data_IF_257471627057
#
_entry.id   IF_257471627057
#
_cell.length_a   1.000
_cell.length_b   1.000
_cell.length_c   1.000
_cell.angle_alpha   90.00
_cell.angle_beta   90.00
_cell.angle_gamma   90.00
#
_symmetry.space_group_name_H-M   'P 1'
#
loop_
_entity.id
_entity.type
_entity.pdbx_description
1 polymer ?
#
# COMPACT_ATOMS: atom_id res chain seq x y z
N UNK A 1 -14.02 6.83 4.80
CA UNK A 1 -12.91 8.07 4.69
C UNK A 1 -11.92 7.29 3.54
N UNK A 2 -11.42 7.69 2.56
CA UNK A 2 -10.68 7.06 1.36
C UNK A 2 -9.16 7.27 1.67
N UNK A 3 -8.15 6.35 2.18
CA UNK A 3 -6.89 6.44 2.18
C UNK A 3 -6.48 6.25 1.18
N UNK A 4 -4.69 6.52 0.51
CA UNK A 4 -4.13 6.40 -0.53
C UNK A 4 -3.93 5.06 -0.93
N UNK A 5 -4.37 3.86 0.20
CA UNK A 5 -4.83 2.51 -0.38
C UNK A 5 -5.61 2.64 -1.34
N UNK A 6 -7.04 2.89 -0.84
CA UNK A 6 -8.44 2.77 -1.56
C UNK A 6 -8.14 4.12 -2.36
N UNK A 7 -7.08 4.91 -2.79
CA UNK A 7 -6.73 5.30 -4.54
C UNK A 7 -5.83 4.44 -5.25
N UNK A 8 -5.10 3.81 -4.87
CA UNK A 8 -3.68 2.67 -5.73
C UNK A 8 -4.94 2.00 -6.94
N UNK A 9 -4.33 2.04 -8.17
CA UNK A 9 -4.95 1.84 -9.27
C UNK A 9 -5.43 0.56 -9.11
N UNK A 10 -4.68 -0.12 -8.46
CA UNK A 10 -5.55 -2.13 -8.19
C UNK A 10 -6.99 -1.52 -6.73
N UNK A 11 -6.50 -0.84 -6.61
CA UNK A 11 -8.40 -0.53 -5.94
C UNK A 11 -9.14 0.26 -6.51
N UNK A 12 -9.03 1.10 -7.16
CA UNK A 12 -9.51 1.98 -8.45
C UNK A 12 -10.28 1.34 -9.13
N UNK A 13 -9.03 0.43 -10.03
CA UNK A 13 -10.11 -0.48 -11.33
C UNK A 13 -10.45 -1.44 -10.70
N UNK A 14 -10.34 -2.21 -9.72
CA UNK A 14 -10.62 -3.54 -8.93
C UNK A 14 -10.22 -4.67 -9.87
N UNK A 15 -9.11 -4.28 -9.56
CA UNK A 15 -7.56 -5.29 -10.45
C UNK A 15 -7.21 -5.90 -9.40
N UNK A 16 -5.83 -7.06 -9.48
CA UNK A 16 -4.82 -7.83 -8.54
C UNK A 16 -4.17 -7.80 -9.08
N UNK A 17 -2.62 -7.58 -8.07
CA UNK A 17 -1.38 -8.13 -8.54
C UNK A 17 -1.71 -8.98 -9.96
N UNK A 18 -2.16 -10.78 -9.66
CA UNK A 18 -2.71 -11.20 -10.47
C UNK A 18 -3.37 -11.30 -11.89
N UNK A 19 -3.94 -10.27 -12.02
CA UNK A 19 -4.24 -10.07 -13.34
C UNK A 19 -3.19 -9.82 -14.43
N UNK A 20 -3.62 -9.98 -15.62
CA UNK A 20 -2.96 -9.75 -17.12
C UNK A 20 -3.90 -8.39 -17.38
N UNK A 21 -2.85 -8.28 -18.20
CA UNK A 21 -2.56 -6.89 -19.07
C UNK A 21 -4.19 -6.42 -19.74
N UNK A 22 -4.37 -7.50 -20.37
CA UNK A 22 -6.01 -7.56 -20.91
C UNK A 22 -7.20 -7.33 -20.25
N UNK A 23 -7.23 -7.75 -18.88
CA UNK A 23 -8.55 -7.59 -17.96
C UNK A 23 -8.16 -6.34 -17.22
N UNK A 24 -6.85 -5.77 -17.14
CA UNK A 24 -6.58 -4.52 -16.73
C UNK A 24 -7.26 -3.62 -17.41
N UNK A 25 -7.30 -3.56 -19.09
CA UNK A 25 -7.47 -3.18 -19.82
C UNK A 25 -9.13 -2.68 -19.79
N UNK A 26 -9.81 -3.82 -19.82
CA UNK A 26 -10.69 -3.79 -19.78
C UNK A 26 -11.79 -3.42 -18.08
N UNK A 27 -11.15 -3.58 -17.22
CA UNK A 27 -11.53 -3.03 -16.41
C UNK A 27 -11.36 -1.36 -15.90
N UNK A 28 -10.53 -0.70 -16.78
CA UNK A 28 -10.20 0.69 -16.64
C UNK A 28 -11.11 1.35 -17.47
N UNK A 29 -11.71 0.43 -18.54
CA UNK A 29 -12.55 0.72 -19.73
C UNK A 29 -14.17 1.00 -18.88
N UNK A 30 -14.45 -0.28 -18.08
CA UNK A 30 -15.93 -0.31 -17.67
C UNK A 30 -15.55 0.78 -16.38
N UNK A 31 -14.27 0.94 -15.82
CA UNK A 31 -14.63 1.94 -14.70
C UNK A 31 -14.70 3.03 -15.19
N UNK A 32 -13.96 3.71 -16.45
CA UNK A 32 -14.37 4.88 -16.51
C UNK A 32 -16.14 5.45 -17.15
N UNK A 33 -16.96 4.38 -17.16
CA UNK A 33 -17.86 4.47 -16.86
C UNK A 33 -18.46 5.55 -15.46
N UNK A 34 -18.58 5.51 -14.80
CA UNK A 34 -18.40 5.57 -13.04
C UNK A 34 -17.59 6.80 -12.95
N UNK A 35 -16.12 6.49 -12.96
CA UNK A 35 -14.94 7.61 -12.26
C UNK A 35 -14.86 8.00 -13.48
N UNK A 36 -14.06 9.16 -12.84
CA UNK A 36 -13.08 10.05 -13.80
C UNK A 36 -12.54 9.55 -14.81
N UNK A 37 -12.67 9.69 -16.38
CA UNK A 37 -12.03 8.58 -17.58
C UNK A 37 -10.07 9.08 -17.35
N UNK A 38 -9.54 10.36 -16.77
CA UNK A 38 -8.04 10.66 -16.72
C UNK A 38 -7.42 9.37 -15.64
N UNK A 39 -8.26 9.55 -14.64
CA UNK A 39 -7.96 9.10 -13.47
C UNK A 39 -7.70 7.28 -14.17
N UNK A 40 -8.66 6.63 -14.74
CA UNK A 40 -9.05 5.68 -14.99
C UNK A 40 -7.42 5.60 -16.18
N UNK A 41 -7.52 5.99 -16.62
CA UNK A 41 -6.43 6.06 -17.76
C UNK A 41 -5.20 5.75 -17.26
N UNK A 42 -4.58 6.90 -16.57
CA UNK A 42 -3.67 6.45 -15.68
C UNK A 42 -3.55 5.33 -14.81
N UNK A 43 -4.66 4.94 -14.18
CA UNK A 43 -4.00 3.76 -13.34
C UNK A 43 -4.09 2.60 -14.31
N UNK A 44 -4.21 2.42 -15.34
CA UNK A 44 -4.22 1.72 -16.66
C UNK A 44 -2.62 1.54 -16.67
N UNK A 45 -2.42 3.16 -17.60
CA UNK A 45 -0.75 3.07 -17.77
C UNK A 45 -0.27 2.47 -16.89
N UNK A 46 -0.54 3.27 -15.21
CA UNK A 46 0.89 2.62 -14.21
C UNK A 46 0.88 1.01 -13.82
N UNK A 47 -0.18 0.21 -14.16
CA UNK A 47 -0.62 -0.83 -13.89
C UNK A 47 0.23 -1.99 -15.29
N UNK A 48 0.04 -1.20 -16.30
CA UNK A 48 0.35 -2.27 -17.64
C UNK A 48 1.87 -1.43 -17.98
N UNK A 49 2.70 -0.40 -17.83
CA UNK A 49 4.31 0.04 -18.23
C UNK A 49 4.64 -0.68 -16.80
N UNK A 50 5.69 -1.55 -17.79
CA UNK A 50 6.72 -2.21 -16.42
C UNK A 50 7.42 -1.16 -15.35
N UNK A 51 7.65 -0.03 -15.84
CA UNK A 51 8.38 0.29 -14.55
C UNK A 51 7.32 1.03 -13.85
N UNK A 52 6.46 2.00 -13.87
CA UNK A 52 5.61 2.22 -13.42
C UNK A 52 4.62 1.02 -12.43
N UNK A 53 4.60 -0.12 -12.82
CA UNK A 53 4.07 -1.23 -12.40
C UNK A 53 4.86 -1.47 -11.10
N UNK A 54 5.93 -1.35 -11.18
CA UNK A 54 6.87 -1.75 -10.06
C UNK A 54 6.84 -1.11 -8.78
N UNK A 55 6.78 0.55 -9.14
CA UNK A 55 6.38 1.60 -8.39
C UNK A 55 5.14 1.28 -7.66
N UNK A 56 4.10 0.96 -8.38
CA UNK A 56 2.52 0.63 -7.79
C UNK A 56 2.28 -0.30 -7.04
N UNK A 57 2.81 -1.54 -7.32
CA UNK A 57 3.17 -2.97 -6.73
C UNK A 57 3.68 -2.66 -5.64
N UNK A 58 5.02 -2.13 -5.40
CA UNK A 58 5.44 -1.89 -4.33
C UNK A 58 4.39 -1.09 -3.10
N UNK A 59 3.71 0.18 -3.50
CA UNK A 59 2.71 0.66 -2.94
C UNK A 59 1.78 -0.08 -1.83
N UNK A 60 1.74 -1.15 -2.98
CA UNK A 60 0.33 -1.97 -2.49
C UNK A 60 0.46 -3.02 -1.60
N UNK A 61 0.26 -4.59 -1.72
CA UNK A 61 0.19 -5.21 -1.01
C UNK A 61 1.09 -6.38 -1.39
N UNK A 62 2.30 -6.58 -1.94
CA UNK A 62 3.06 -7.11 -2.33
C UNK A 62 3.14 -8.82 -1.34
N UNK A 63 2.89 -9.70 -1.65
CA UNK A 63 3.10 -10.99 -1.23
C UNK A 63 1.82 -11.44 -0.48
N UNK A 64 0.70 -10.32 -0.28
CA UNK A 64 -0.55 -10.88 -0.06
C UNK A 64 -1.56 -11.03 -0.75
N UNK A 65 -2.32 -12.22 -0.26
CA UNK A 65 -3.49 -12.82 -1.71
C UNK A 65 -4.53 -11.72 -1.97
N UNK A 66 -5.21 -11.74 -2.94
CA UNK A 66 -6.00 -10.37 -3.43
C UNK A 66 -7.22 -10.90 -2.62
N UNK A 67 -7.86 -11.87 -2.11
CA UNK A 67 -8.77 -11.84 -1.16
C UNK A 67 -8.42 -11.13 0.34
N UNK A 68 -7.35 -11.33 0.58
CA UNK A 68 -6.84 -10.87 1.92
C UNK A 68 -6.45 -9.15 1.70
N UNK A 69 -6.11 -9.06 0.67
CA UNK A 69 -5.67 -7.36 0.21
C UNK A 69 -7.73 -6.53 0.33
N UNK A 70 -8.23 -7.02 -0.45
CA UNK A 70 -9.95 -6.47 -0.19
C UNK A 70 -9.72 -6.76 1.65
N UNK A 71 -10.24 -7.83 2.15
CA UNK A 71 -10.11 -7.59 3.77
C UNK A 71 -9.57 -6.82 4.58
N UNK A 72 -7.98 -6.33 4.08
CA UNK A 72 -7.86 -5.01 4.61
C UNK A 72 -7.80 -3.87 4.31
N UNK A 73 -8.34 -3.52 3.13
CA UNK A 73 -8.88 -2.12 2.39
C UNK A 73 -10.16 -1.78 3.49
N UNK A 74 -11.26 -3.34 3.30
CA UNK A 74 -12.91 -3.26 4.24
C UNK A 74 -12.15 -2.64 5.74
N UNK A 75 -11.07 -3.41 6.88
CA UNK A 75 -10.74 -3.54 7.86
C UNK A 75 -10.41 -2.04 8.23
N UNK A 76 -9.35 -0.96 6.93
CA UNK A 76 -9.07 0.29 7.18
C UNK A 76 -10.03 0.92 7.37
N UNK A 77 -11.56 0.75 6.68
CA UNK A 77 -12.34 1.54 6.49
C UNK A 77 -13.66 1.33 8.20
N UNK A 78 -13.63 -0.08 8.72
CA UNK A 78 -14.75 -0.89 9.54
C UNK A 78 -14.10 -0.79 10.89
N UNK A 79 -12.44 -1.28 11.09
CA UNK A 79 -11.74 -1.91 12.00
C UNK A 79 -10.61 -1.70 11.92
N UNK A 80 -10.04 -0.40 12.08
CA UNK A 80 -8.37 -0.03 12.27
C UNK A 80 -8.02 -0.95 13.40
N UNK A 81 -8.39 -1.29 14.36
CA UNK A 81 -7.60 -1.75 15.56
C UNK A 81 -6.97 -2.91 15.08
N UNK A 82 -8.39 -3.80 14.34
CA UNK A 82 -7.60 -5.54 13.70
C UNK A 82 -6.51 -5.65 13.38
N UNK A 83 -5.87 -3.95 12.77
CA UNK A 83 -4.47 -4.20 11.68
C UNK A 83 -3.53 -4.03 12.55
N UNK A 84 -3.45 -3.91 13.62
CA UNK A 84 -2.58 -4.23 14.84
C UNK A 84 -1.35 -5.14 15.00
N UNK A 85 -2.44 -6.45 15.07
CA UNK A 85 -2.03 -7.47 15.74
C UNK A 85 -2.10 -8.53 14.70
N UNK A 86 -2.00 -8.27 13.27
CA UNK A 86 -1.52 -8.55 12.15
C UNK A 86 0.00 -9.72 11.64
N UNK A 87 0.29 -10.53 12.66
CA UNK A 87 1.97 -10.75 12.12
C UNK A 87 1.74 -11.91 11.01
N UNK A 88 0.82 -11.77 10.30
CA UNK A 88 1.37 -12.94 9.28
C UNK A 88 1.44 -12.30 7.75
N UNK A 89 1.05 -10.68 8.16
CA UNK A 89 1.36 -9.62 7.10
C UNK A 89 2.91 -9.93 6.54
N UNK A 90 3.49 -9.75 5.21
CA UNK A 90 4.67 -9.70 4.55
C UNK A 90 5.09 -8.23 5.28
N UNK A 91 6.42 -8.08 5.76
CA UNK A 91 6.67 -6.46 6.16
C UNK A 91 6.16 -5.27 5.47
N UNK A 92 6.61 -5.12 4.10
CA UNK A 92 6.35 -4.00 3.37
C UNK A 92 4.86 -3.74 3.29
N UNK A 93 4.05 -5.42 2.68
CA UNK A 93 2.84 -4.75 2.96
C UNK A 93 2.00 -4.08 4.35
N UNK A 94 2.22 -4.86 5.71
CA UNK A 94 1.90 -4.39 6.59
C UNK A 94 2.30 -3.28 7.29
N UNK A 95 3.48 -2.31 6.30
CA UNK A 95 3.95 -1.41 6.30
C UNK A 95 3.08 -0.44 5.73
N UNK A 96 2.88 -0.32 4.35
CA UNK A 96 1.76 0.16 3.76
C UNK A 96 0.34 0.22 4.48
N UNK A 97 0.08 -0.64 4.99
CA UNK A 97 -1.16 -0.46 5.78
C UNK A 97 -1.45 0.24 6.75
N UNK A 98 -0.03 0.02 7.77
CA UNK A 98 0.05 0.99 8.89
C UNK A 98 0.15 2.51 8.19
N UNK A 99 1.06 2.94 7.25
CA UNK A 99 1.24 4.07 6.79
C UNK A 99 -0.23 4.73 6.24
N UNK A 100 -1.19 3.74 5.42
CA UNK A 100 -2.64 4.33 5.39
C UNK A 100 -3.42 4.41 6.34
N UNK A 101 -3.17 3.76 7.65
CA UNK A 101 -4.30 3.49 8.74
C UNK A 101 -4.25 5.39 9.93
N UNK A 102 -2.26 5.91 9.43
CA UNK A 102 -2.18 7.02 10.05
C UNK A 102 -2.88 8.43 9.35
N UNK A 103 -3.50 8.27 8.31
CA UNK A 103 -4.40 9.02 7.06
C UNK A 103 -5.50 9.31 7.91
N UNK A 104 -6.19 8.09 8.79
CA UNK A 104 -7.64 8.60 9.31
C UNK A 104 -7.52 7.88 10.99
N UNK A 105 -6.41 7.59 11.38
CA UNK A 105 -6.21 7.53 13.15
C UNK A 105 -7.09 8.53 13.75
N UNK A 106 -7.81 8.80 15.14
CA UNK A 106 -8.32 9.80 15.36
C UNK A 106 -7.71 10.45 16.54
N UNK A 107 -7.45 11.13 16.15
CA UNK A 107 -5.84 12.68 16.40
C UNK A 107 -6.43 12.63 18.57
N UNK A 108 -7.88 12.14 18.87
CA UNK A 108 -8.20 12.12 19.97
C UNK A 108 -7.98 11.02 21.22
N UNK A 109 -6.99 9.73 20.20
CA UNK A 109 -7.12 8.67 21.03
C UNK A 109 -5.62 9.21 21.86
N UNK A 110 -5.71 8.22 22.69
CA UNK A 110 -4.05 8.40 24.12
C UNK A 110 -2.90 8.45 23.60
N UNK A 111 -2.64 9.22 24.11
CA UNK A 111 -0.41 9.39 23.41
C UNK A 111 0.00 8.01 23.94
N UNK A 112 -0.31 7.64 24.32
CA UNK A 112 -0.02 5.59 24.55
C UNK A 112 -0.29 4.99 23.28
N UNK A 113 -1.80 5.09 22.73
CA UNK A 113 -2.12 4.43 21.57
C UNK A 113 -1.28 4.88 20.26
N UNK A 114 -1.07 5.84 20.60
CA UNK A 114 -0.11 6.53 19.09
C UNK A 114 1.46 6.06 19.06
N UNK A 115 1.76 6.11 20.61
CA UNK A 115 3.19 5.52 20.51
C UNK A 115 3.12 4.51 20.47
N UNK A 116 2.54 3.17 20.52
CA UNK A 116 2.09 1.48 20.10
C UNK A 116 1.98 1.86 18.41
N UNK A 117 1.28 2.46 17.97
CA UNK A 117 1.06 2.78 16.31
C UNK A 117 2.32 3.14 15.98
N UNK A 118 3.15 4.07 16.15
CA UNK A 118 4.29 4.69 15.75
C UNK A 118 5.58 3.76 15.87
N UNK A 119 5.55 2.93 17.10
CA UNK A 119 6.30 1.94 17.17
C UNK A 119 6.11 0.75 16.24
N UNK A 120 5.41 0.16 16.18
CA UNK A 120 5.09 -1.34 15.30
C UNK A 120 4.97 -1.04 13.92
N UNK A 121 5.15 0.44 13.90
CA UNK A 121 5.19 0.61 12.17
C UNK A 121 6.68 0.79 11.67
N UNK A 122 7.60 1.29 13.00
CA UNK A 122 9.46 1.71 13.10
C UNK A 122 9.81 0.37 12.79
N UNK A 123 9.30 -0.30 13.81
CA UNK A 123 9.46 -2.05 13.35
C UNK A 123 8.80 -2.53 12.70
N UNK A 124 7.72 -2.80 12.03
CA UNK A 124 7.59 -3.33 10.54
C UNK A 124 8.41 -3.01 9.59
N UNK A 125 9.03 -1.32 8.93
CA UNK A 125 9.92 -1.04 8.56
C UNK A 125 11.02 -1.34 8.73
N UNK A 126 12.06 -1.25 9.82
CA UNK A 126 12.89 -1.91 9.91
C UNK A 126 13.06 -3.57 9.24
N UNK A 127 11.82 -4.13 9.15
CA UNK A 127 11.53 -6.19 8.88
C UNK A 127 11.56 -5.67 7.10
N UNK A 128 11.63 -4.94 6.20
CA UNK A 128 11.29 -4.87 5.10
C UNK A 128 13.17 -4.91 4.38
N UNK A 129 13.16 -6.40 3.80
CA UNK A 129 14.04 -7.18 3.10
C UNK A 129 13.73 -6.86 1.52
N UNK A 130 14.37 -6.27 0.82
CA UNK A 130 14.02 -6.08 -0.66
C UNK A 130 14.41 -7.72 -1.66
N UNK A 131 15.21 -9.01 -0.71
CA UNK A 131 14.87 -9.99 -1.42
C UNK A 131 13.53 -10.57 -1.36
N UNK A 132 13.36 -10.42 -0.32
CA UNK A 132 12.12 -11.08 0.04
C UNK A 132 11.01 -10.56 -0.80
N UNK A 133 11.35 -9.01 -0.56
CA UNK A 133 9.82 -8.09 -1.38
C UNK A 133 10.18 -8.39 -3.08
N UNK A 134 11.23 -8.63 -3.52
CA UNK A 134 11.55 -9.03 -4.83
C UNK A 134 10.81 -10.14 -5.39
N UNK A 135 11.04 -11.95 -4.18
CA UNK A 135 10.04 -12.63 -4.79
C UNK A 135 8.79 -12.60 -4.48
N UNK A 136 9.01 -11.82 -3.56
CA UNK A 136 6.61 -11.64 -3.52
C UNK A 136 5.88 -11.01 -4.96
N UNK A 137 7.11 -9.70 -5.47
CA UNK A 137 6.13 -9.18 -6.47
C UNK A 137 6.60 -10.11 -7.63
N UNK A 138 7.87 -10.94 -7.89
CA UNK A 138 7.94 -11.80 -9.01
C UNK A 138 6.61 -13.11 -9.11
N UNK A 139 6.95 -13.56 -7.78
CA UNK A 139 5.62 -14.45 -7.89
C UNK A 139 3.78 -14.22 -7.96
N UNK A 140 3.74 -12.92 -7.44
CA UNK A 140 2.77 -12.27 -8.58
C UNK A 140 3.04 -12.13 -9.94
N UNK A 141 3.78 -11.57 -10.51
CA UNK A 141 4.19 -11.18 -11.95
C UNK A 141 4.00 -12.39 -12.99
N UNK A 142 4.62 -13.83 -12.18
CA UNK A 142 4.46 -14.85 -13.16
C UNK A 142 3.32 -15.04 -13.20
N UNK A 143 2.22 -15.14 -12.12
CA UNK A 143 0.62 -15.56 -12.28
C UNK A 143 0.44 -14.66 -13.01
N UNK A 144 0.54 -13.32 -13.39
CA UNK A 144 -0.16 -12.24 -14.27
C UNK A 144 0.72 -11.98 -15.62
N UNK A 145 1.65 -13.12 -15.87
CA UNK A 145 2.31 -12.70 -17.16
C UNK A 145 2.94 -11.64 -17.52
N UNK A 146 3.54 -10.91 -16.30
CA UNK A 146 4.15 -9.26 -16.50
C UNK A 146 5.59 -9.77 -16.50
N UNK A 147 6.73 -9.52 -17.25
CA UNK A 147 7.79 -9.81 -16.80
C UNK A 147 8.78 -9.43 -15.79
N UNK A 148 9.11 -10.29 -14.80
CA UNK A 148 10.13 -10.28 -13.74
C UNK A 148 10.55 -9.10 -13.36
N UNK A 149 10.88 -8.72 -12.67
CA UNK A 149 11.71 -7.69 -11.93
C UNK A 149 13.28 -8.58 -11.57
N UNK A 150 14.22 -8.03 -12.38
CA UNK A 150 15.83 -8.67 -12.48
C UNK A 150 16.81 -8.57 -11.60
N UNK A 151 16.84 -7.44 -10.91
CA UNK A 151 17.68 -7.38 -9.48
C UNK A 151 17.50 -6.02 -8.82
N UNK A 152 17.58 -6.73 -7.75
CA UNK A 152 17.55 -6.20 -6.34
C UNK A 152 17.42 -4.79 -6.35
N UNK A 153 18.19 -4.06 -6.98
CA UNK A 153 18.36 -2.74 -7.33
C UNK A 153 17.11 -1.55 -7.55
N UNK A 154 16.54 -2.32 -8.38
CA UNK A 154 15.40 -1.47 -9.47
C UNK A 154 14.32 -1.68 -7.54
N UNK A 155 14.65 -2.93 -6.53
CA UNK A 155 13.38 -2.89 -5.20
C UNK A 155 14.00 -1.69 -4.43
N UNK A 156 15.82 -2.01 -4.25
CA UNK A 156 16.01 -0.92 -3.37
C UNK A 156 15.87 1.15 -3.62
N UNK A 157 15.79 0.94 -5.14
CA UNK A 157 15.19 2.76 -5.80
C UNK A 157 14.24 2.40 -5.19
N UNK A 158 12.77 1.54 -5.09
CA UNK A 158 11.53 2.35 -5.45
C UNK A 158 11.27 2.14 -3.42
N UNK A 159 12.07 1.35 -2.86
CA UNK A 159 11.89 1.34 -1.06
C UNK A 159 12.63 2.34 -0.55
N UNK A 160 13.23 3.10 -1.20
CA UNK A 160 13.73 4.20 -1.05
C UNK A 160 12.99 5.45 -0.90
N UNK A 161 12.16 5.43 -1.81
CA UNK A 161 10.79 6.30 -1.89
C UNK A 161 10.00 5.86 -1.41
N UNK A 162 9.84 4.61 -0.99
CA UNK A 162 8.37 4.47 -0.17
C UNK A 162 8.59 4.89 1.10
N UNK A 163 10.18 4.42 2.03
CA UNK A 163 10.51 5.33 3.11
C UNK A 163 10.55 6.55 3.13
N UNK A 164 10.86 7.35 2.02
CA UNK A 164 10.88 8.92 2.29
C UNK A 164 9.38 9.41 2.33
N UNK A 165 8.20 8.36 1.65
CA UNK A 165 6.80 8.84 1.98
C UNK A 165 6.42 8.21 3.46
N UNK A 166 6.91 6.69 4.00
CA UNK A 166 6.26 6.69 5.45
C UNK A 166 6.76 7.42 6.06
N UNK A 167 7.69 8.33 6.05
CA UNK A 167 8.50 9.66 7.17
C UNK A 167 7.00 10.81 6.83
N UNK A 168 6.62 11.29 5.82
CA UNK A 168 5.90 12.15 5.05
C UNK A 168 4.49 11.95 5.87
N UNK A 169 4.02 10.49 5.61
CA UNK A 169 2.94 9.63 6.40
C UNK A 169 2.52 10.18 7.68
N UNK A 170 3.90 9.47 8.68
CA UNK A 170 3.94 9.95 9.97
C UNK A 170 3.80 11.56 10.29
N UNK A 171 4.70 12.41 9.91
CA UNK A 171 4.84 13.79 9.86
C UNK A 171 3.46 14.59 10.04
N UNK A 172 2.51 14.14 8.34
CA UNK A 172 1.11 14.34 8.15
C UNK A 172 0.16 13.84 9.51
N UNK A 173 0.35 13.02 10.27
CA UNK A 173 -0.51 12.56 11.32
C UNK A 173 -0.16 13.17 12.91
N UNK A 174 1.56 13.39 12.47
CA UNK A 174 1.74 14.05 13.89
C UNK A 174 1.29 15.83 14.09
N UNK A 175 1.12 15.89 12.54
CA UNK A 175 0.78 17.89 12.72
C UNK A 175 -0.62 17.85 13.04
N UNK A 176 -1.27 16.72 13.11
CA UNK A 176 -2.97 16.76 13.62
C UNK A 176 -3.11 16.54 15.05
N UNK A 177 -2.18 16.01 15.61
CA UNK A 177 -2.20 15.78 16.75
C UNK A 177 -2.33 16.99 17.99
N UNK A 178 -2.86 17.74 19.29
CA UNK A 178 -2.61 18.20 19.89
C UNK A 178 -1.10 18.41 20.21
N UNK A 179 -0.66 20.05 20.53
CA UNK A 179 0.74 19.99 20.86
C UNK A 179 1.08 19.11 22.13
N UNK A 180 0.01 19.19 23.29
CA UNK A 180 0.12 18.55 24.62
C UNK A 180 0.56 17.06 24.58
N UNK A 181 -0.27 16.73 23.47
CA UNK A 181 0.23 15.13 23.47
C UNK A 181 1.53 14.81 22.60
N UNK A 182 1.86 15.80 21.96
CA UNK A 182 3.64 15.84 20.98
C UNK A 182 4.73 15.63 22.51
N UNK A 183 4.20 16.21 23.52
CA UNK A 183 5.22 16.19 24.70
C UNK A 183 5.00 15.09 25.99
N UNK A 184 4.00 14.19 26.27
CA UNK A 184 3.73 13.18 26.52
C UNK A 184 4.19 11.57 26.03
#
# INVERSE_FOLDING_TARGET
>A
MQTSLHRSPFALLGVTTRDKADKIIEQAEEKSLFLDSDVCTKARSDLTTVRNRLATEIRWLPGVAPNRALGLLDALTNNIESLKDDTSLPPLANANILAAAFEILDPNMAASDWQDWIMDFAYTVDLIDADDVLSEINADRTLSGFSEVKGKEQIEEELDDRRHFYTESIKAALDKLDLMKLVE
#
